data_IF_620691500009
#
_entry.id   IF_620691500009
#
_cell.length_a   1.000
_cell.length_b   1.000
_cell.length_c   1.000
_cell.angle_alpha   90.00
_cell.angle_beta   90.00
_cell.angle_gamma   90.00
#
_symmetry.space_group_name_H-M   'P 1'
#
loop_
_entity.id
_entity.type
_entity.pdbx_description
1 polymer ?
#
# COMPACT_ATOMS: atom_id res chain seq x y z
N UNK A 1 1.09 6.41 26.04
CA UNK A 1 2.08 7.04 25.92
C UNK A 1 3.04 6.37 25.26
N UNK A 2 3.29 5.98 23.70
CA UNK A 2 3.92 5.58 22.74
C UNK A 2 5.15 6.77 21.99
N UNK A 3 6.23 7.30 22.49
CA UNK A 3 7.36 7.92 21.95
C UNK A 3 8.11 7.27 21.50
N UNK A 4 8.25 6.32 20.23
CA UNK A 4 9.23 5.77 20.13
C UNK A 4 10.33 6.65 19.25
N UNK A 5 10.71 7.59 19.10
CA UNK A 5 11.74 8.83 18.53
C UNK A 5 12.01 9.67 19.17
N UNK A 6 13.30 9.80 20.15
CA UNK A 6 13.52 11.34 20.47
C UNK A 6 14.42 12.60 19.23
N UNK A 7 13.15 13.11 19.54
CA UNK A 7 13.77 14.38 18.32
C UNK A 7 14.62 14.88 18.91
N UNK A 8 15.91 14.47 18.88
CA UNK A 8 17.34 14.95 19.15
C UNK A 8 18.78 14.81 18.59
N UNK A 9 18.28 13.77 17.05
CA UNK A 9 19.44 14.23 16.05
C UNK A 9 18.97 14.90 15.37
N UNK A 10 20.37 15.56 14.11
CA UNK A 10 19.90 16.01 13.09
C UNK A 10 19.28 15.25 11.79
N UNK A 11 19.80 13.80 12.63
CA UNK A 11 19.39 12.54 10.95
C UNK A 11 17.74 12.69 11.58
N UNK A 12 17.14 13.19 12.68
CA UNK A 12 15.60 13.05 12.44
C UNK A 12 14.83 13.67 11.78
N UNK A 13 15.67 15.17 11.55
CA UNK A 13 15.11 16.18 11.27
C UNK A 13 14.96 15.98 9.22
N UNK A 14 16.04 15.16 8.50
CA UNK A 14 16.12 14.70 7.71
C UNK A 14 14.86 14.19 7.17
N UNK A 15 14.96 13.48 8.29
CA UNK A 15 13.76 12.28 8.35
C UNK A 15 12.40 12.92 8.34
N UNK A 16 12.39 13.65 9.04
CA UNK A 16 10.77 14.23 9.08
C UNK A 16 10.44 15.35 8.80
N UNK A 17 11.34 16.17 8.59
CA UNK A 17 11.34 17.52 8.68
C UNK A 17 11.28 18.40 6.81
N UNK A 18 11.67 17.01 6.00
CA UNK A 18 11.01 17.18 4.68
C UNK A 18 9.71 16.34 4.14
N UNK A 19 9.72 15.89 2.66
CA UNK A 19 8.44 15.19 2.30
C UNK A 19 8.81 13.96 2.63
N UNK A 20 7.42 13.25 3.03
CA UNK A 20 7.80 11.30 2.94
C UNK A 20 8.78 11.07 1.88
N UNK A 21 8.69 11.37 0.67
CA UNK A 21 9.19 10.27 -0.25
C UNK A 21 10.86 10.53 -0.20
N UNK A 22 11.76 11.80 0.50
CA UNK A 22 12.82 11.87 0.70
C UNK A 22 13.25 11.55 2.41
N UNK A 23 12.26 10.94 2.78
CA UNK A 23 12.40 10.19 4.01
C UNK A 23 13.19 8.65 3.93
N UNK A 24 13.77 8.01 5.22
CA UNK A 24 14.55 6.73 4.52
C UNK A 24 13.19 5.30 4.17
N UNK A 25 13.77 4.69 3.54
CA UNK A 25 12.64 3.61 3.20
C UNK A 25 11.66 2.84 4.07
N UNK A 26 12.54 2.89 5.44
CA UNK A 26 11.67 2.35 6.50
C UNK A 26 10.81 3.41 6.93
N UNK A 27 10.97 4.49 6.94
CA UNK A 27 10.16 6.12 7.72
C UNK A 27 8.78 5.89 6.38
N UNK A 28 9.37 5.95 5.32
CA UNK A 28 8.51 5.77 4.01
C UNK A 28 7.15 4.27 3.73
N UNK A 29 8.16 3.40 4.09
CA UNK A 29 7.03 1.79 4.13
C UNK A 29 5.84 1.44 5.58
N UNK A 30 6.91 2.34 6.65
CA UNK A 30 5.78 2.28 8.13
C UNK A 30 4.73 4.09 7.45
N UNK A 31 5.07 5.06 6.77
CA UNK A 31 4.10 5.39 6.79
C UNK A 31 2.75 5.17 5.84
N UNK A 32 2.93 4.37 4.42
CA UNK A 32 2.58 3.78 3.79
C UNK A 32 1.68 2.89 3.98
N UNK A 33 2.51 1.79 5.07
CA UNK A 33 1.56 0.51 5.91
C UNK A 33 0.57 1.13 6.83
N UNK A 34 0.63 2.69 7.41
CA UNK A 34 -0.27 3.28 8.10
C UNK A 34 -1.58 3.44 7.43
N UNK A 35 -1.09 4.27 6.67
CA UNK A 35 -1.88 4.96 5.53
C UNK A 35 -3.12 3.90 4.92
N UNK A 36 -2.53 2.89 3.99
CA UNK A 36 -3.33 1.56 3.58
C UNK A 36 -4.06 0.73 4.70
N UNK A 37 -3.48 0.79 5.97
CA UNK A 37 -4.33 0.25 6.71
C UNK A 37 -5.73 0.84 7.39
N UNK A 38 -5.44 2.35 7.23
CA UNK A 38 -6.13 2.79 7.70
C UNK A 38 -7.85 2.85 6.43
N UNK A 39 -7.41 3.09 5.57
CA UNK A 39 -8.07 3.06 4.13
C UNK A 39 -9.01 1.76 4.14
N UNK A 40 -8.10 0.51 4.15
CA UNK A 40 -8.37 -0.74 4.04
C UNK A 40 -9.51 -0.83 5.24
N UNK A 41 -9.34 -0.48 6.23
CA UNK A 41 -10.66 -0.67 7.60
C UNK A 41 -11.70 0.53 6.86
N UNK A 42 -11.74 1.37 6.78
CA UNK A 42 -12.58 2.62 6.16
C UNK A 42 -13.88 2.01 5.11
N UNK A 43 -12.85 1.65 3.84
CA UNK A 43 -13.40 0.89 2.89
C UNK A 43 -14.15 -0.47 3.07
N UNK A 44 -13.79 -1.71 4.71
CA UNK A 44 -14.45 -2.69 4.85
C UNK A 44 -15.88 -2.04 5.67
N UNK A 45 -15.41 -1.13 6.37
CA UNK A 45 -16.35 -0.50 7.31
C UNK A 45 -17.60 0.12 6.49
N UNK A 46 -17.15 0.73 5.41
CA UNK A 46 -18.15 1.31 4.35
C UNK A 46 -18.74 0.32 3.72
N UNK A 47 -18.04 -0.46 3.06
CA UNK A 47 -18.79 -2.02 2.66
C UNK A 47 -19.96 -2.63 3.59
N UNK A 48 -19.14 -2.90 4.68
CA UNK A 48 -20.90 -3.56 5.49
C UNK A 48 -22.02 -2.80 5.76
N UNK A 49 -21.61 -1.64 5.94
CA UNK A 49 -22.78 -0.59 6.61
C UNK A 49 -23.39 -0.25 5.09
N UNK A 50 -22.70 -0.42 3.85
CA UNK A 50 -23.61 0.30 2.62
C UNK A 50 -24.80 -1.06 2.76
N UNK A 51 -23.82 -2.77 3.27
CA UNK A 51 -24.60 -3.77 2.58
C UNK A 51 -25.55 -3.85 3.61
N UNK A 52 -25.78 -3.50 4.81
CA UNK A 52 -26.57 -3.55 5.59
C UNK A 52 -27.67 -2.44 5.33
N UNK A 53 -27.49 -1.48 4.75
CA UNK A 53 -28.34 -0.55 4.50
C UNK A 53 -28.93 -0.81 3.25
N UNK A 54 -28.74 -1.50 2.45
CA UNK A 54 -29.61 -1.86 0.85
C UNK A 54 -30.29 -2.82 0.93
N UNK A 55 -29.88 -3.81 2.28
CA UNK A 55 -30.93 -4.99 2.72
C UNK A 55 -32.34 -4.41 3.62
N UNK A 56 -32.00 -2.81 4.14
CA UNK A 56 -33.51 -1.97 5.05
C UNK A 56 -33.89 -1.70 3.60
N UNK A 57 -35.24 -2.11 3.35
CA UNK A 57 -35.96 -1.28 2.90
C UNK A 57 -36.90 0.08 3.58
N UNK A 58 -37.15 0.16 4.94
CA UNK A 58 -37.17 1.38 6.05
C UNK A 58 -36.00 2.53 5.65
N UNK A 59 -35.15 1.92 5.21
CA UNK A 59 -33.81 3.13 5.60
C UNK A 59 -33.52 3.29 3.74
N UNK A 60 -33.87 3.03 3.21
CA UNK A 60 -33.99 3.28 1.70
C UNK A 60 -35.41 3.98 1.64
N UNK A 61 -36.28 3.76 2.01
CA UNK A 61 -37.72 4.70 2.06
C UNK A 61 -37.22 6.11 2.41
N UNK A 62 -36.96 5.93 4.08
CA UNK A 62 -36.35 7.07 4.78
C UNK A 62 -35.48 8.31 3.78
N UNK A 63 -34.52 7.53 3.41
CA UNK A 63 -33.68 8.62 2.58
C UNK A 63 -34.10 9.10 1.49
N UNK A 64 -34.90 8.86 1.09
CA UNK A 64 -35.98 9.06 -0.51
C UNK A 64 -36.54 10.21 0.18
N UNK A 65 -37.48 9.97 1.11
CA UNK A 65 -38.39 10.86 1.86
C UNK A 65 -37.73 12.34 2.41
N UNK A 66 -36.50 12.16 2.43
CA UNK A 66 -35.91 13.36 2.94
C UNK A 66 -34.82 14.13 2.86
N UNK A 67 -35.01 14.01 1.43
CA UNK A 67 -33.34 14.53 0.38
C UNK A 67 -32.61 15.91 1.16
N UNK A 68 -33.52 16.68 2.23
CA UNK A 68 -32.33 17.53 3.22
C UNK A 68 -31.72 17.17 3.70
N UNK A 69 -31.61 15.44 4.32
CA UNK A 69 -30.47 14.93 5.11
C UNK A 69 -29.39 14.69 3.80
N UNK A 70 -28.78 15.05 2.69
CA UNK A 70 -27.94 14.67 2.00
C UNK A 70 -27.36 16.56 1.99
N UNK A 71 -28.16 17.58 2.13
CA UNK A 71 -27.56 18.74 2.55
C UNK A 71 -26.25 18.70 3.38
N UNK A 72 -27.55 17.76 4.14
CA UNK A 72 -27.36 17.67 6.13
C UNK A 72 -25.38 17.02 6.04
N UNK A 73 -25.50 15.89 5.52
CA UNK A 73 -24.64 15.09 5.32
C UNK A 73 -23.36 15.62 4.38
N UNK A 74 -23.84 16.67 3.52
CA UNK A 74 -22.32 17.47 2.85
C UNK A 74 -21.62 18.62 3.55
N UNK A 75 -22.52 19.51 4.41
CA UNK A 75 -22.74 20.43 4.89
C UNK A 75 -21.69 19.83 6.29
N UNK A 76 -21.86 18.98 6.84
CA UNK A 76 -21.50 18.20 7.96
C UNK A 76 -20.09 17.27 7.28
N UNK A 77 -19.40 16.82 6.04
CA UNK A 77 -18.28 16.27 5.96
C UNK A 77 -17.37 17.63 5.32
N UNK A 78 -17.82 18.75 5.21
CA UNK A 78 -17.03 19.93 5.36
C UNK A 78 -16.56 20.56 6.21
N UNK A 79 -17.59 20.38 7.09
CA UNK A 79 -17.49 21.26 8.46
C UNK A 79 -16.43 19.91 9.26
N UNK A 80 -16.57 18.10 9.36
CA UNK A 80 -15.27 17.60 9.55
C UNK A 80 -13.85 17.56 8.85
N UNK A 81 -14.19 17.78 7.55
CA UNK A 81 -12.52 18.24 6.92
C UNK A 81 -11.69 19.39 7.40
N UNK A 82 -12.75 20.80 8.00
CA UNK A 82 -11.90 21.68 8.65
C UNK A 82 -11.68 21.57 9.97
N UNK A 83 -12.67 20.70 10.33
CA UNK A 83 -11.59 20.50 11.88
C UNK A 83 -10.89 19.45 11.85
N UNK A 84 -10.90 18.29 10.73
CA UNK A 84 -9.49 17.35 10.62
C UNK A 84 -8.29 18.42 10.35
N UNK A 85 -8.17 19.52 9.43
CA UNK A 85 -7.17 20.42 9.18
C UNK A 85 -6.87 21.58 10.97
N UNK A 86 -7.34 21.52 11.22
CA UNK A 86 -7.27 22.24 12.40
C UNK A 86 -6.47 21.26 13.65
N UNK A 87 -7.57 20.01 13.66
CA UNK A 87 -6.70 19.27 14.84
C UNK A 87 -6.09 17.99 14.52
N UNK A 88 -5.43 18.33 13.13
CA UNK A 88 -4.52 17.64 11.96
C UNK A 88 -3.14 16.74 12.86
N UNK A 89 -2.41 18.09 13.69
CA UNK A 89 -1.29 17.10 14.75
C UNK A 89 -1.51 16.78 16.37
N UNK A 90 -3.36 16.79 16.60
CA UNK A 90 -3.45 16.57 17.87
C UNK A 90 -4.13 14.37 17.56
N UNK A 91 -2.77 13.87 17.84
CA UNK A 91 -3.23 12.24 18.26
C UNK A 91 -3.87 12.25 19.89
N UNK A 92 -5.25 11.36 19.84
CA UNK A 92 -5.69 10.52 18.80
C UNK A 92 -7.10 11.43 18.21
N UNK A 93 -6.96 12.86 18.65
CA UNK A 93 -7.97 13.17 17.71
C UNK A 93 -8.65 13.40 16.37
N UNK A 94 -7.55 13.10 16.06
CA UNK A 94 -7.34 13.42 14.35
C UNK A 94 -7.96 11.90 13.59
N UNK A 95 -7.72 10.56 14.79
CA UNK A 95 -8.35 9.50 13.84
C UNK A 95 -10.15 9.39 14.15
N UNK A 96 -9.72 9.80 15.55
CA UNK A 96 -11.04 10.06 15.52
C UNK A 96 -12.00 11.10 14.73
N UNK A 97 -12.05 12.38 14.65
CA UNK A 97 -12.45 12.91 13.53
C UNK A 97 -12.38 12.34 12.11
N UNK A 98 -11.53 11.38 11.78
CA UNK A 98 -11.17 10.58 10.22
C UNK A 98 -12.24 9.51 10.38
N UNK A 99 -12.61 8.81 11.45
CA UNK A 99 -13.41 8.09 11.40
C UNK A 99 -15.02 8.38 11.51
N UNK A 100 -14.98 9.44 12.51
CA UNK A 100 -16.13 10.61 11.91
C UNK A 100 -16.32 10.81 10.82
N UNK A 101 -15.60 11.26 10.03
CA UNK A 101 -15.53 11.67 8.93
C UNK A 101 -16.44 10.54 7.91
N UNK A 102 -15.79 9.62 7.87
CA UNK A 102 -15.87 8.05 7.61
C UNK A 102 -17.00 7.76 7.95
N UNK A 103 -17.97 7.39 8.82
CA UNK A 103 -18.70 7.26 9.70
C UNK A 103 -20.03 8.20 9.09
N UNK A 104 -19.78 9.66 9.14
CA UNK A 104 -20.96 10.62 8.48
C UNK A 104 -21.48 10.76 7.32
N UNK A 105 -20.16 10.62 6.58
CA UNK A 105 -20.29 10.87 5.21
C UNK A 105 -20.70 9.90 4.26
N UNK A 106 -20.49 8.66 4.71
CA UNK A 106 -20.74 7.10 3.92
C UNK A 106 -21.87 6.60 4.21
N UNK A 107 -22.98 6.90 5.45
CA UNK A 107 -24.27 6.44 5.56
C UNK A 107 -25.17 7.47 4.92
N UNK A 108 -25.17 8.33 4.76
CA UNK A 108 -26.26 8.80 3.79
C UNK A 108 -25.91 9.69 2.71
N UNK A 109 -24.83 10.00 2.69
CA UNK A 109 -24.55 10.72 1.04
C UNK A 109 -23.96 9.46 0.49
N UNK A 110 -23.20 8.87 0.35
CA UNK A 110 -23.24 7.80 -0.52
C UNK A 110 -24.12 6.83 -0.46
N UNK A 111 -24.86 6.26 0.55
CA UNK A 111 -25.84 5.61 0.13
C UNK A 111 -27.25 6.02 -0.63
N UNK A 112 -27.39 7.12 -0.66
CA UNK A 112 -28.12 7.57 -1.35
C UNK A 112 -27.70 7.41 -2.76
N UNK A 113 -26.61 7.42 -3.24
CA UNK A 113 -26.02 7.40 -4.51
C UNK A 113 -26.49 6.44 -4.88
N UNK A 114 -25.76 5.16 -3.86
CA UNK A 114 -26.01 3.55 -3.76
C UNK A 114 -27.46 3.64 -4.14
N UNK A 115 -28.36 4.08 -3.83
CA UNK A 115 -29.68 3.48 -3.59
C UNK A 115 -30.33 3.59 -5.24
N UNK A 116 -29.74 4.26 -5.88
CA UNK A 116 -30.04 4.55 -7.53
C UNK A 116 -29.91 2.91 -8.47
N UNK A 117 -28.92 2.28 -7.65
CA UNK A 117 -27.90 0.86 -8.41
C UNK A 117 -29.02 -0.40 -7.64
N UNK A 118 -29.19 -0.95 -8.51
CA UNK A 118 -29.28 -2.56 -8.38
C UNK A 118 -28.65 -3.35 -7.23
N UNK A 119 -28.66 -3.52 -6.24
CA UNK A 119 -28.28 -4.43 -4.88
C UNK A 119 -27.37 -5.31 -5.61
N UNK A 120 -27.49 -6.04 -6.67
CA UNK A 120 -26.60 -6.68 -7.31
C UNK A 120 -25.27 -6.45 -7.89
N UNK A 121 -25.18 -5.15 -8.62
CA UNK A 121 -24.44 -4.84 -9.18
C UNK A 121 -23.42 -3.91 -8.05
N UNK A 122 -24.10 -2.90 -7.32
CA UNK A 122 -23.39 -2.54 -5.70
C UNK A 122 -22.91 -3.42 -4.90
N UNK A 123 -23.19 -4.62 -4.38
CA UNK A 123 -22.49 -5.68 -4.09
C UNK A 123 -21.48 -5.90 -4.68
N UNK A 124 -21.24 -6.09 -6.07
CA UNK A 124 -20.19 -6.92 -6.98
C UNK A 124 -19.35 -5.91 -6.90
N UNK A 125 -19.41 -4.59 -6.84
CA UNK A 125 -18.20 -3.32 -6.66
C UNK A 125 -17.58 -3.17 -5.46
N UNK A 126 -18.37 -3.57 -4.27
CA UNK A 126 -18.01 -3.20 -3.10
C UNK A 126 -16.84 -5.09 -3.03
N UNK A 127 -17.41 -5.80 -3.39
CA UNK A 127 -16.60 -7.21 -3.35
C UNK A 127 -14.63 -6.90 -3.87
N UNK A 128 -14.84 -6.13 -5.19
CA UNK A 128 -14.08 -5.79 -5.96
C UNK A 128 -13.55 -4.91 -5.72
N UNK A 129 -13.40 -3.47 -5.31
CA UNK A 129 -13.38 -2.55 -4.28
C UNK A 129 -12.33 -2.82 -3.28
N UNK A 130 -13.19 -3.57 -2.07
CA UNK A 130 -12.70 -4.48 -0.96
C UNK A 130 -11.42 -5.30 -1.56
N UNK A 131 -11.56 -6.54 -2.59
CA UNK A 131 -10.25 -7.01 -2.67
C UNK A 131 -8.91 -6.51 -3.51
N UNK A 132 -9.37 -5.59 -4.36
CA UNK A 132 -8.46 -4.63 -4.45
C UNK A 132 -7.53 -3.59 -3.44
N UNK A 133 -8.24 -3.00 -2.73
CA UNK A 133 -7.92 -2.53 -1.22
C UNK A 133 -7.48 -3.05 -0.39
N UNK A 134 -7.82 -4.44 -0.20
CA UNK A 134 -6.74 -5.59 0.43
C UNK A 134 -5.74 -5.99 -0.36
N UNK A 135 -5.92 -6.23 -1.41
CA UNK A 135 -4.31 -6.42 -2.34
C UNK A 135 -3.49 -5.56 -2.32
N UNK A 136 -3.67 -4.15 -2.46
CA UNK A 136 -2.88 -3.37 -2.55
C UNK A 136 -2.19 -2.97 -0.44
N UNK A 137 -3.21 -3.21 0.22
CA UNK A 137 -2.39 -3.52 1.55
C UNK A 137 -1.63 -4.30 2.18
N UNK A 138 -1.72 -5.58 1.38
CA UNK A 138 -0.76 -7.07 1.61
C UNK A 138 0.27 -6.59 1.06
N UNK A 139 0.49 -5.97 -0.23
CA UNK A 139 1.84 -5.67 -1.71
C UNK A 139 2.04 -4.59 -0.69
N UNK A 140 1.71 -3.45 0.19
CA UNK A 140 2.43 -2.17 1.09
C UNK A 140 2.93 -3.07 2.27
N UNK A 141 2.56 -4.18 2.91
CA UNK A 141 2.62 -4.42 4.03
C UNK A 141 3.96 -5.61 3.70
N UNK A 142 3.88 -6.08 2.55
CA UNK A 142 4.80 -7.47 2.74
C UNK A 142 5.86 -7.13 2.07
N UNK A 143 6.85 -6.95 3.65
CA UNK A 143 8.40 -6.71 2.90
C UNK A 143 8.97 -7.85 2.86
N UNK A 144 8.62 -8.95 2.30
CA UNK A 144 9.11 -10.04 1.19
C UNK A 144 9.12 -9.61 -0.44
N UNK A 145 8.52 -8.69 -0.61
CA UNK A 145 8.71 -8.10 -1.83
C UNK A 145 10.11 -7.65 -2.71
N UNK A 146 10.42 -6.97 -1.62
CA UNK A 146 12.13 -6.72 -1.43
C UNK A 146 12.61 -7.78 -1.89
N UNK A 147 12.72 -8.94 -0.63
CA UNK A 147 13.39 -10.20 -0.96
C UNK A 147 12.89 -11.56 -2.08
N UNK A 148 11.72 -10.95 -2.68
CA UNK A 148 11.77 -11.69 -3.53
C UNK A 148 12.16 -11.15 -4.83
N UNK A 149 11.66 -9.98 -4.67
CA UNK A 149 12.91 -9.32 -5.92
C UNK A 149 14.20 -9.42 -5.95
N UNK A 150 15.12 -9.43 -5.42
CA UNK A 150 16.74 -9.67 -4.80
C UNK A 150 16.78 -11.29 -5.11
N UNK A 151 15.85 -12.42 -4.56
CA UNK A 151 15.55 -13.63 -4.90
C UNK A 151 15.70 -13.96 -6.21
N UNK A 152 14.80 -13.03 -7.01
CA UNK A 152 14.77 -13.18 -8.29
C UNK A 152 15.38 -13.08 -9.28
N UNK A 153 16.28 -11.82 -9.09
CA UNK A 153 17.55 -11.62 -9.41
C UNK A 153 18.94 -12.28 -9.27
N UNK A 154 19.19 -12.52 -8.46
CA UNK A 154 19.76 -13.61 -8.21
C UNK A 154 19.52 -15.35 -8.75
N UNK A 155 18.43 -15.95 -8.43
CA UNK A 155 17.91 -16.96 -9.82
C UNK A 155 17.99 -16.79 -11.02
N UNK A 156 17.93 -15.55 -11.67
CA UNK A 156 17.97 -15.01 -12.89
C UNK A 156 19.52 -14.99 -13.53
N UNK A 157 20.27 -14.51 -12.30
CA UNK A 157 22.01 -14.23 -12.63
C UNK A 157 22.26 -16.21 -12.36
N UNK A 158 21.83 -17.00 -12.26
CA UNK A 158 22.03 -18.37 -12.34
C UNK A 158 21.74 -18.85 -13.47
N UNK A 159 20.81 -18.54 -13.81
CA UNK A 159 19.98 -19.01 -15.31
C UNK A 159 21.34 -18.32 -16.51
N UNK A 160 21.44 -17.19 -16.32
CA UNK A 160 22.06 -16.32 -17.25
C UNK A 160 23.25 -16.96 -17.25
N UNK A 161 24.43 -17.86 -16.06
CA UNK A 161 25.17 -18.30 -16.05
C UNK A 161 25.50 -19.41 -16.80
N UNK A 162 24.41 -20.18 -16.83
CA UNK A 162 23.77 -21.41 -17.51
C UNK A 162 23.38 -21.31 -18.93
N UNK A 163 23.45 -20.34 -19.42
CA UNK A 163 22.67 -19.50 -20.86
C UNK A 163 24.60 -19.27 -21.74
N UNK A 164 25.26 -18.65 -20.76
CA UNK A 164 26.51 -18.00 -21.41
C UNK A 164 27.19 -19.38 -21.25
N UNK A 165 27.54 -20.13 -20.18
CA UNK A 165 28.16 -21.41 -20.46
C UNK A 165 27.53 -22.52 -21.75
N UNK A 166 26.59 -22.08 -22.04
CA UNK A 166 25.76 -22.86 -23.01
C UNK A 166 26.46 -22.13 -24.38
N UNK A 167 26.38 -21.03 -24.14
CA UNK A 167 27.35 -20.06 -25.68
C UNK A 167 28.26 -20.21 -25.82
N UNK A 168 28.69 -20.10 -24.74
CA UNK A 168 30.56 -20.13 -24.98
C UNK A 168 30.30 -21.60 -25.93
N UNK A 169 30.04 -22.85 -25.16
CA UNK A 169 30.34 -23.79 -25.61
C UNK A 169 30.13 -24.04 -27.03
N UNK A 170 29.29 -23.79 -27.73
CA UNK A 170 28.88 -23.53 -28.78
C UNK A 170 29.86 -21.96 -30.11
N UNK A 171 30.19 -21.62 -29.61
CA UNK A 171 30.64 -19.88 -30.30
C UNK A 171 32.53 -19.95 -30.40
N UNK A 172 32.80 -20.67 -29.21
CA UNK A 172 34.42 -20.40 -29.33
C UNK A 172 35.04 -21.66 -29.73
N UNK A 173 36.40 -21.54 -30.19
CA UNK A 173 37.24 -22.55 -30.69
C UNK A 173 37.87 -23.14 -28.74
N UNK A 174 38.30 -24.08 -29.25
CA UNK A 174 38.64 -24.60 -27.76
C UNK A 174 40.33 -24.14 -27.25
N UNK A 175 40.92 -23.45 -28.37
CA UNK A 175 41.88 -22.66 -28.33
C UNK A 175 41.77 -21.05 -27.59
N UNK A 176 40.35 -20.60 -27.53
CA UNK A 176 40.03 -19.48 -26.86
C UNK A 176 39.54 -19.49 -25.36
N UNK A 177 40.21 -20.90 -24.63
CA UNK A 177 39.36 -20.72 -23.50
C UNK A 177 39.76 -19.90 -22.69
N UNK A 178 41.07 -19.06 -22.48
CA UNK A 178 41.30 -17.80 -21.72
C UNK A 178 40.01 -16.55 -21.98
N UNK A 179 39.50 -16.75 -22.99
CA UNK A 179 38.28 -16.10 -23.05
C UNK A 179 37.18 -16.15 -22.24
N UNK A 180 36.65 -17.48 -22.99
CA UNK A 180 35.49 -18.34 -21.86
C UNK A 180 36.30 -17.60 -20.75
N UNK A 181 37.07 -18.23 -20.08
CA UNK A 181 37.68 -18.03 -18.22
C UNK A 181 37.38 -16.71 -18.65
N UNK A 182 37.95 -16.00 -18.92
CA UNK A 182 37.55 -14.03 -18.69
C UNK A 182 35.82 -13.53 -18.29
N UNK A 183 34.90 -14.11 -19.28
CA UNK A 183 33.63 -14.19 -19.33
C UNK A 183 32.56 -14.58 -18.10
N UNK A 184 32.98 -16.18 -18.00
CA UNK A 184 32.84 -16.97 -17.00
C UNK A 184 33.27 -16.35 -15.45
N UNK A 185 34.26 -15.96 -15.66
CA UNK A 185 34.77 -15.25 -14.13
C UNK A 185 34.01 -13.75 -13.70
N UNK A 186 33.51 -12.74 -14.56
CA UNK A 186 33.05 -11.63 -14.55
C UNK A 186 31.46 -11.93 -14.38
N UNK A 187 30.81 -13.44 -15.07
CA UNK A 187 29.31 -13.63 -14.18
C UNK A 187 29.74 -14.16 -13.14
N UNK A 188 30.93 -14.89 -12.47
CA UNK A 188 30.19 -15.46 -11.20
C UNK A 188 30.93 -13.97 -10.01
N UNK A 189 31.88 -12.74 -10.23
CA UNK A 189 31.43 -11.46 -9.76
C UNK A 189 30.08 -11.20 -9.64
N UNK A 190 29.46 -11.13 -10.87
CA UNK A 190 28.03 -10.30 -10.60
C UNK A 190 27.17 -11.26 -10.08
N UNK A 191 27.11 -12.41 -10.18
CA UNK A 191 26.40 -13.52 -9.18
C UNK A 191 26.71 -12.82 -7.79
N UNK A 192 27.92 -13.20 -7.18
CA UNK A 192 28.58 -12.76 -5.80
C UNK A 192 28.26 -11.38 -5.73
N UNK A 193 27.82 -10.41 -5.81
CA UNK A 193 27.43 -8.80 -5.84
C UNK A 193 26.28 -8.89 -5.38
N UNK A 194 25.27 -9.76 -6.51
CA UNK A 194 23.68 -9.99 -6.17
C UNK A 194 23.61 -10.57 -4.50
N UNK A 195 24.44 -11.81 -4.92
CA UNK A 195 24.29 -12.48 -3.55
C UNK A 195 24.39 -11.84 -1.74
N UNK A 196 25.07 -11.24 -2.21
CA UNK A 196 25.81 -9.99 -1.05
C UNK A 196 24.56 -8.94 -0.84
N UNK A 197 23.65 -8.46 -1.87
CA UNK A 197 22.81 -7.61 -1.90
C UNK A 197 21.46 -8.17 -1.65
N UNK A 198 21.69 -9.40 -1.85
CA UNK A 198 20.15 -10.46 -1.33
C UNK A 198 20.65 -10.61 0.43
N UNK A 199 22.05 -11.15 0.45
CA UNK A 199 22.05 -11.21 2.29
C UNK A 199 22.04 -9.98 2.74
N UNK A 200 22.29 -8.57 2.51
CA UNK A 200 22.24 -7.50 3.09
C UNK A 200 20.57 -7.35 3.50
N UNK A 201 19.84 -6.99 2.00
CA UNK A 201 18.40 -7.40 2.31
C UNK A 201 17.84 -8.39 3.54
N UNK A 202 18.38 -9.70 3.46
CA UNK A 202 18.05 -10.42 4.55
C UNK A 202 18.19 -9.94 6.04
N UNK A 203 19.84 -9.69 6.14
CA UNK A 203 20.18 -9.06 7.64
C UNK A 203 19.23 -7.91 7.86
N UNK A 204 18.72 -6.93 7.19
CA UNK A 204 18.12 -5.35 7.57
C UNK A 204 16.88 -6.10 8.17
N UNK A 205 16.50 -7.35 8.34
CA UNK A 205 14.84 -7.30 9.27
C UNK A 205 15.25 -7.95 10.43
#
# INVERSE_FOLDING_TARGET
>A
AEQLYPRSSIEDDFNYGTNVASASVHIRMAFLRKVYSILSIQVLLTTVTSAIFLYSTGVQAFVHERPALLLISGFGSLAIIVALTLYRHQHPVNLYLLFGFCSLNDSLFFLFIVSFYDVSIVLQAFILTTAVFLGLTAYTLHDTVELMFAAAGALLFCGFIIYDTHLLMHKLSPEEYILAAINLYLDIINLFLHLLRLLEAFNKK
#
